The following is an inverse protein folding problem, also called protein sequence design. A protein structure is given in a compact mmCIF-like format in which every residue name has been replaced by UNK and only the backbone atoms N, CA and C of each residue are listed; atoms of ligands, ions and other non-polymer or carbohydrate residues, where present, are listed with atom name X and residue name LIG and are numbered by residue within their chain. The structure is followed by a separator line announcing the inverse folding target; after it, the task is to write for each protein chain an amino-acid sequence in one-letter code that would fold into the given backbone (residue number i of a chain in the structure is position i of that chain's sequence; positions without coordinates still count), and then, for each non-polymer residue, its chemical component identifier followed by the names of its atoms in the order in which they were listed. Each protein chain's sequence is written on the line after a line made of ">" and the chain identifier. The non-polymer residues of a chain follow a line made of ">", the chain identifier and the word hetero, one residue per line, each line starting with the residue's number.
data_IF_086831016979
#
_entry.id   IF_086831016979
#
_cell.length_a   1.000
_cell.length_b   1.000
_cell.length_c   1.000
_cell.angle_alpha   90.00
_cell.angle_beta   90.00
_cell.angle_gamma   90.00
#
_symmetry.space_group_name_H-M   'P 1'
#
loop_
_entity.id
_entity.type
_entity.pdbx_description
1 polymer ?
#
# COMPACT_ATOMS: atom_id res chain seq x y z
N UNK A 1 -1.79 -5.40 -15.10
CA UNK A 1 -2.82 -6.61 -14.40
C UNK A 1 -3.88 -6.33 -13.67
N UNK A 2 -3.37 -5.40 -12.27
CA UNK A 2 -5.29 -5.85 -11.83
C UNK A 2 -6.19 -4.44 -11.67
N UNK A 3 -6.31 -3.71 -13.01
CA UNK A 3 -7.54 -3.00 -13.25
C UNK A 3 -8.04 -2.43 -12.14
N UNK A 4 -7.18 -1.83 -11.28
CA UNK A 4 -7.98 -1.07 -10.05
C UNK A 4 -6.54 0.21 -9.55
N UNK A 5 -7.63 1.14 -9.54
CA UNK A 5 -6.41 2.43 -8.95
C UNK A 5 -5.39 2.00 -8.20
N UNK A 6 -4.11 2.96 -8.60
CA UNK A 6 -2.67 1.98 -8.41
C UNK A 6 -2.51 2.38 -6.50
N UNK A 7 -3.47 3.52 -6.02
CA UNK A 7 -3.10 3.73 -4.81
C UNK A 7 -4.10 2.21 -3.80
N UNK A 8 -5.23 1.87 -4.25
CA UNK A 8 -5.99 0.72 -3.95
C UNK A 8 -4.52 -0.53 -4.10
N UNK A 9 -3.68 -0.90 -5.16
CA UNK A 9 -2.62 -1.79 -5.03
C UNK A 9 -2.24 -1.64 -3.96
N UNK A 10 -1.09 -0.55 -3.99
CA UNK A 10 -0.17 0.14 -2.68
C UNK A 10 -0.37 -0.29 -1.74
N UNK A 11 -2.10 0.03 -1.14
CA UNK A 11 -2.19 -0.20 -0.07
C UNK A 11 -2.48 -1.66 0.54
N UNK A 12 -3.23 -2.77 -0.22
CA UNK A 12 -3.17 -3.54 -0.04
C UNK A 12 -1.94 -4.39 -0.24
N UNK A 13 -0.69 -4.09 -0.64
CA UNK A 13 0.48 -4.63 -0.75
C UNK A 13 1.02 -4.40 0.63
N UNK A 14 1.12 -3.02 0.90
CA UNK A 14 1.27 -2.38 2.70
C UNK A 14 1.10 -3.50 3.55
N UNK A 15 -0.62 -3.81 3.41
CA UNK A 15 -1.00 -4.32 4.49
C UNK A 15 -0.95 -5.83 4.69
N UNK A 16 -0.10 -6.51 3.70
CA UNK A 16 0.63 -7.73 3.72
C UNK A 16 2.09 -7.47 4.56
N UNK A 17 2.41 -6.47 5.02
CA UNK A 17 3.89 -6.33 5.40
C UNK A 17 3.84 -6.51 6.98
N UNK A 18 4.64 -7.52 7.33
CA UNK A 18 4.58 -8.03 8.69
C UNK A 18 4.94 -6.54 9.94
N UNK A 19 5.86 -5.79 9.37
CA UNK A 19 6.09 -4.74 10.29
C UNK A 19 5.24 -4.01 9.95
N UNK A 20 4.01 -3.73 9.37
CA UNK A 20 2.72 -2.66 9.18
C UNK A 20 1.62 -3.05 10.07
N UNK A 21 1.34 -2.55 11.58
CA UNK A 21 0.20 -2.72 12.11
C UNK A 21 -0.94 -1.77 11.56
N UNK A 22 -0.81 -0.68 11.14
CA UNK A 22 -1.81 0.09 10.61
C UNK A 22 -1.38 1.24 9.88
N UNK A 23 -2.22 0.97 8.34
CA UNK A 23 -1.67 2.77 8.25
C UNK A 23 -2.34 3.94 8.27
N UNK A 24 -1.97 4.97 7.88
CA UNK A 24 -2.41 6.40 8.40
C UNK A 24 -2.38 6.85 7.11
N UNK A 25 -3.54 7.27 6.83
CA UNK A 25 -3.97 7.56 5.19
C UNK A 25 -4.25 9.83 5.62
N UNK A 26 -3.95 10.25 4.87
CA UNK A 26 -4.47 11.14 4.54
C UNK A 26 -5.39 11.15 3.28
N UNK A 27 -6.51 11.81 3.30
CA UNK A 27 -7.48 12.09 2.24
C UNK A 27 -8.38 13.93 2.20
N UNK A 28 -8.31 14.35 1.19
CA UNK A 28 -8.37 15.67 1.09
C UNK A 28 -9.43 15.85 -0.14
N UNK A 29 -10.32 14.35 -0.42
CA UNK A 29 -11.28 13.91 -1.79
C UNK A 29 -11.88 12.59 -0.95
N UNK A 30 -13.20 13.12 -0.76
CA UNK A 30 -13.66 11.18 -0.84
C UNK A 30 -13.33 10.01 -1.60
N UNK A 31 -13.09 10.59 -2.95
CA UNK A 31 -12.99 8.77 -3.36
C UNK A 31 -11.03 8.73 -3.40
N UNK A 32 -10.62 9.60 -2.48
CA UNK A 32 -8.91 8.76 -2.03
C UNK A 32 -9.37 7.83 -0.69
N UNK A 33 -10.66 8.51 -0.22
CA UNK A 33 -11.04 7.33 1.41
C UNK A 33 -11.59 6.06 0.69
N UNK A 34 -12.07 6.18 -0.27
CA UNK A 34 -13.19 5.12 -1.15
C UNK A 34 -12.14 3.95 -1.68
N UNK A 35 -11.21 4.97 -2.21
CA UNK A 35 -9.88 3.68 -3.01
C UNK A 35 -8.81 3.10 -1.29
N UNK A 36 -8.79 3.52 -0.80
CA UNK A 36 -8.43 2.94 0.86
C UNK A 36 -9.00 2.49 1.38
N UNK A 37 -10.08 2.43 1.67
CA UNK A 37 -10.99 1.25 2.17
C UNK A 37 -11.36 0.42 1.11
N UNK A 38 -11.19 0.27 0.13
CA UNK A 38 -11.82 -0.41 -1.22
C UNK A 38 -10.50 -1.56 -1.09
N UNK A 39 -8.84 -0.84 -0.59
CA UNK A 39 -7.90 -2.00 -1.00
C UNK A 39 -8.08 -2.82 0.67
N UNK A 40 -8.77 -3.19 1.49
CA UNK A 40 -8.78 -3.94 2.51
C UNK A 40 -9.45 -5.04 1.67
N UNK A 41 -10.05 -4.97 0.89
CA UNK A 41 -10.79 -6.33 0.28
C UNK A 41 -10.24 -6.62 -1.33
N UNK A 42 -8.80 -6.00 -1.25
CA UNK A 42 -8.30 -6.53 -2.30
C UNK A 42 -7.48 -7.71 -2.16
N UNK A 43 -7.58 -8.60 -2.23
CA UNK A 43 -6.57 -10.04 -2.07
C UNK A 43 -5.46 -10.40 -3.68
N UNK A 44 -4.09 -9.49 -2.96
CA UNK A 44 -3.13 -9.94 -3.81
C UNK A 44 -2.42 -11.34 -4.07
N UNK A 45 -1.89 -12.27 -5.59
CA UNK A 45 -1.91 -13.52 -5.54
C UNK A 45 -0.33 -13.69 -5.31
N UNK A 46 0.08 -14.31 -5.29
CA UNK A 46 1.40 -14.54 -4.65
C UNK A 46 2.68 -13.92 -6.41
N UNK A 47 2.37 -13.98 -6.93
CA UNK A 47 2.71 -14.05 -8.12
C UNK A 47 2.15 -11.59 -8.08
N UNK A 48 1.62 -11.45 -7.98
CA UNK A 48 1.45 -10.34 -7.20
C UNK A 48 2.42 -9.52 -6.42
N UNK A 49 2.42 -10.33 -5.70
CA UNK A 49 3.15 -9.60 -4.58
C UNK A 49 4.41 -10.47 -4.81
N UNK A 50 5.32 -11.21 -5.26
CA UNK A 50 6.32 -11.08 -5.80
C UNK A 50 6.97 -9.68 -6.50
N UNK A 51 6.11 -9.84 -7.82
CA UNK A 51 6.18 -8.30 -8.49
C UNK A 51 6.51 -7.12 -7.89
N UNK A 52 5.91 -6.75 -6.80
CA UNK A 52 5.69 -5.45 -6.07
C UNK A 52 6.52 -5.54 -4.97
N UNK A 53 7.05 -6.44 -4.61
CA UNK A 53 8.09 -6.59 -3.43
C UNK A 53 9.86 -6.26 -4.35
N UNK A 54 9.73 -7.30 -5.38
CA UNK A 54 10.95 -6.99 -5.74
C UNK A 54 11.23 -5.39 -6.62
N UNK A 55 10.16 -4.79 -6.81
CA UNK A 55 10.00 -3.60 -7.82
C UNK A 55 10.08 -2.14 -6.05
N UNK A 56 10.04 -2.62 -5.22
CA UNK A 56 10.08 -2.07 -3.92
C UNK A 56 11.73 -1.50 -3.60
N UNK A 57 11.75 -0.33 -3.69
CA UNK A 57 13.46 0.15 -2.65
C UNK A 57 12.68 1.06 -1.38
N UNK A 58 13.21 0.19 -0.13
CA UNK A 58 13.18 1.29 0.86
C UNK A 58 13.60 2.35 1.02
N UNK A 59 13.39 3.67 1.23
CA UNK A 59 13.97 4.72 1.53
C UNK A 59 14.22 4.70 3.14
N UNK A 60 15.58 5.32 3.06
CA UNK A 60 15.74 5.46 4.40
C UNK A 60 15.76 7.07 4.54
N UNK A 61 14.13 6.66 5.69
CA UNK A 61 14.06 7.97 6.02
C UNK A 61 14.87 8.87 6.96
N UNK A 62 15.78 9.87 6.79
CA UNK A 62 16.46 10.58 7.75
C UNK A 62 15.54 11.59 8.45
N UNK A 63 15.58 11.45 10.01
CA UNK A 63 14.68 12.46 10.49
C UNK A 63 14.52 11.81 11.84
N UNK A 64 15.15 10.86 12.60
CA UNK A 64 15.43 10.40 13.96
C UNK A 64 16.00 11.82 14.23
N UNK A 65 16.27 12.79 14.83
CA UNK A 65 17.00 13.68 15.55
C UNK A 65 17.91 12.80 16.17
N UNK A 66 19.03 13.15 16.37
CA UNK A 66 20.36 12.83 17.31
C UNK A 66 19.76 13.32 18.41
#
# INVERSE_FOLDING_TARGET
>A
RLQVPPAQVALAWLLTRSAMSSPIIGATKLPQLDDALAALELTLCAADLQVLTEAYTPVRRLGLLR
#
